data_IF_864196573566
#
_entry.id   IF_864196573566
#
_cell.length_a   1.000
_cell.length_b   1.000
_cell.length_c   1.000
_cell.angle_alpha   90.00
_cell.angle_beta   90.00
_cell.angle_gamma   90.00
#
_symmetry.space_group_name_H-M   'P 1'
#
loop_
_entity.id
_entity.type
_entity.pdbx_description
1 polymer ?
#
# COMPACT_ATOMS: atom_id res chain seq x y z
N UNK A 1 -2.00 -25.04 -15.48
CA UNK A 1 -1.10 -23.95 -15.14
C UNK A 1 -0.20 -24.42 -13.88
N UNK A 2 1.22 -23.72 -14.78
CA UNK A 2 2.26 -24.24 -13.47
C UNK A 2 2.34 -23.50 -12.20
N UNK A 3 2.10 -24.17 -11.24
CA UNK A 3 2.24 -24.04 -9.76
C UNK A 3 3.90 -23.74 -9.09
N UNK A 4 3.79 -23.00 -8.15
CA UNK A 4 5.29 -23.04 -7.45
C UNK A 4 4.83 -23.02 -6.06
N UNK A 5 5.56 -24.08 -5.52
CA UNK A 5 5.50 -24.33 -4.14
C UNK A 5 6.19 -23.61 -3.15
N UNK A 6 5.47 -22.60 -2.45
CA UNK A 6 5.81 -21.13 -1.47
C UNK A 6 6.21 -21.31 -0.32
N UNK A 7 7.19 -21.85 0.61
CA UNK A 7 7.36 -21.97 1.86
C UNK A 7 6.45 -20.26 2.66
N UNK A 8 5.65 -20.70 3.67
CA UNK A 8 4.88 -19.66 4.15
C UNK A 8 4.84 -19.72 5.77
N UNK A 9 5.36 -18.62 6.20
CA UNK A 9 5.11 -18.35 7.75
C UNK A 9 3.99 -17.20 8.25
N UNK A 10 2.94 -17.02 8.84
CA UNK A 10 2.37 -15.96 9.01
C UNK A 10 2.12 -15.82 10.41
N UNK A 11 2.28 -14.49 10.61
CA UNK A 11 2.71 -13.91 11.99
C UNK A 11 1.12 -13.00 12.54
N UNK A 12 0.17 -13.71 13.26
CA UNK A 12 -1.01 -13.31 13.35
C UNK A 12 -1.85 -12.67 11.97
N UNK A 13 -1.85 -12.79 10.98
CA UNK A 13 -2.29 -12.71 9.66
C UNK A 13 -2.86 -13.75 9.36
N UNK A 14 -4.26 -13.40 7.86
CA UNK A 14 -4.57 -14.28 7.24
C UNK A 14 -4.14 -15.23 6.67
N UNK A 15 -3.88 -16.44 6.25
CA UNK A 15 -3.33 -17.00 5.13
C UNK A 15 -3.69 -16.21 3.67
N UNK A 16 -2.56 -15.76 2.77
CA UNK A 16 -3.25 -15.52 1.37
C UNK A 16 -3.79 -16.28 0.54
N UNK A 17 -4.82 -15.42 -0.10
CA UNK A 17 -5.81 -16.85 -1.30
C UNK A 17 -6.08 -15.98 -1.83
N UNK A 18 -5.92 -17.04 -3.56
CA UNK A 18 -6.52 -16.67 -4.48
C UNK A 18 -8.17 -16.44 -4.62
N UNK A 19 -8.71 -14.94 -5.00
CA UNK A 19 -9.88 -14.98 -5.00
C UNK A 19 -10.71 -15.99 -6.14
N UNK A 20 -9.80 -15.96 -6.88
CA UNK A 20 -10.83 -16.97 -8.09
C UNK A 20 -9.76 -17.84 -8.76
N UNK A 21 -10.53 -19.03 -9.51
CA UNK A 21 -9.27 -20.24 -9.97
C UNK A 21 -8.14 -19.53 -11.37
N UNK A 22 -9.02 -18.22 -11.83
CA UNK A 22 -8.14 -17.61 -12.54
C UNK A 22 -7.30 -16.20 -12.58
N UNK A 23 -7.38 -16.41 -11.03
CA UNK A 23 -6.73 -15.02 -10.20
C UNK A 23 -4.71 -15.12 -10.56
N UNK A 24 -4.36 -14.31 -10.94
CA UNK A 24 -3.10 -14.16 -11.56
C UNK A 24 -2.39 -13.37 -9.98
N UNK A 25 -2.96 -12.94 -9.13
CA UNK A 25 -2.36 -12.35 -7.47
C UNK A 25 -3.18 -12.81 -6.78
N UNK A 26 -2.60 -13.11 -5.27
CA UNK A 26 -3.36 -13.40 -3.46
C UNK A 26 -3.31 -12.44 -3.00
N UNK A 27 -4.92 -11.50 -2.32
CA UNK A 27 -4.19 -10.39 -1.57
C UNK A 27 -3.51 -10.56 -0.39
N UNK A 28 -3.10 -9.45 -0.55
CA UNK A 28 -2.05 -8.60 0.89
C UNK A 28 -2.59 -7.67 1.64
N UNK A 29 -2.83 -8.22 2.47
CA UNK A 29 -3.68 -7.63 3.75
C UNK A 29 -2.98 -6.57 4.96
N UNK A 30 -3.33 -5.84 5.45
CA UNK A 30 -2.54 -4.96 6.20
C UNK A 30 -2.87 -5.57 7.57
N UNK A 31 -1.47 -5.62 8.38
CA UNK A 31 -1.34 -5.87 9.89
C UNK A 31 -1.53 -4.77 10.12
N UNK A 32 -2.17 -4.57 11.88
CA UNK A 32 -1.78 -3.31 12.62
C UNK A 32 0.28 -2.96 12.51
N UNK A 33 0.50 -1.85 12.23
CA UNK A 33 1.64 -1.47 11.92
C UNK A 33 1.96 -0.49 13.16
N UNK A 34 2.75 0.05 14.16
CA UNK A 34 3.19 0.42 14.98
C UNK A 34 3.73 1.74 14.50
N UNK A 35 4.31 1.68 13.66
CA UNK A 35 5.45 2.44 12.72
C UNK A 35 4.56 3.92 11.79
N UNK A 36 3.13 3.82 11.77
CA UNK A 36 2.22 4.57 10.81
C UNK A 36 1.51 5.17 11.78
N UNK A 37 0.83 6.40 11.85
CA UNK A 37 -0.14 7.52 12.41
C UNK A 37 -1.40 6.80 12.58
N UNK A 38 -1.62 6.71 13.63
CA UNK A 38 -3.26 5.91 14.31
C UNK A 38 -4.01 7.24 15.00
N UNK A 39 -5.44 6.81 15.23
CA UNK A 39 -6.20 6.99 15.73
C UNK A 39 -6.77 5.79 16.64
N UNK A 40 -6.96 6.15 17.64
CA UNK A 40 -7.80 5.16 18.26
C UNK A 40 -9.51 5.75 18.03
N UNK A 41 -10.42 4.93 18.42
CA UNK A 41 -12.02 5.35 18.35
C UNK A 41 -12.48 6.61 19.03
N UNK A 42 -11.89 6.87 20.30
CA UNK A 42 -11.84 8.10 20.94
C UNK A 42 -11.67 9.35 20.68
N UNK A 43 -10.47 9.14 20.48
CA UNK A 43 -9.67 10.19 19.14
C UNK A 43 -10.31 10.44 17.84
N UNK A 44 -10.65 9.72 17.31
CA UNK A 44 -11.54 9.81 16.02
C UNK A 44 -12.81 10.68 16.24
N UNK A 45 -13.88 10.27 17.39
CA UNK A 45 -14.87 10.52 17.74
C UNK A 45 -14.19 12.32 18.33
N UNK A 46 -13.39 12.75 19.36
CA UNK A 46 -12.94 13.71 19.64
C UNK A 46 -12.57 14.92 18.12
N UNK A 47 -11.91 13.97 17.14
CA UNK A 47 -11.96 14.91 15.53
C UNK A 47 -12.95 15.44 15.24
N UNK A 48 -13.96 14.08 14.76
CA UNK A 48 -15.22 14.70 14.24
C UNK A 48 -16.07 15.50 15.36
N UNK A 49 -15.95 15.38 16.27
CA UNK A 49 -16.41 16.41 17.42
C UNK A 49 -16.37 17.99 17.36
N UNK A 50 -14.66 18.02 16.86
CA UNK A 50 -14.06 19.61 17.09
C UNK A 50 -13.18 19.52 17.85
N UNK A 51 -13.00 18.84 18.79
CA UNK A 51 -11.88 18.58 19.50
C UNK A 51 -10.30 18.01 19.68
N UNK A 52 -10.04 17.88 18.45
CA UNK A 52 -8.97 16.92 18.15
C UNK A 52 -7.83 17.93 17.64
N UNK A 53 -7.83 19.24 17.99
CA UNK A 53 -6.47 19.82 18.03
C UNK A 53 -5.33 19.16 18.43
N UNK A 54 -5.34 18.50 19.29
CA UNK A 54 -4.22 17.85 20.37
C UNK A 54 -3.74 16.39 19.69
N UNK A 55 -4.71 15.96 19.13
CA UNK A 55 -4.89 14.99 17.90
C UNK A 55 -4.00 14.96 17.64
N UNK A 56 -4.09 16.09 16.46
CA UNK A 56 -3.44 16.28 15.32
C UNK A 56 -1.35 17.01 15.80
N UNK A 57 -1.54 17.53 17.11
CA UNK A 57 -0.09 17.67 17.56
C UNK A 57 0.78 16.30 17.89
N UNK A 58 -0.14 15.57 18.24
CA UNK A 58 0.28 14.36 18.65
C UNK A 58 0.49 13.11 17.35
N UNK A 59 -0.14 13.04 16.50
CA UNK A 59 0.31 12.83 15.15
C UNK A 59 1.51 13.20 14.24
N UNK A 60 1.62 14.52 14.85
CA UNK A 60 2.93 15.25 13.77
C UNK A 60 3.74 14.92 14.55
N UNK A 61 3.78 14.76 15.66
CA UNK A 61 5.04 14.41 16.47
C UNK A 61 5.82 13.46 16.60
N UNK A 62 4.69 12.46 16.61
CA UNK A 62 5.44 10.99 16.67
C UNK A 62 5.32 10.92 15.20
N UNK A 63 4.83 11.14 13.85
CA UNK A 63 5.29 10.53 12.80
C UNK A 63 6.18 11.40 11.86
N UNK A 64 6.54 12.30 12.01
CA UNK A 64 7.65 13.49 11.25
C UNK A 64 8.63 13.98 12.16
N UNK A 65 9.50 13.57 12.71
CA UNK A 65 10.95 14.00 13.20
C UNK A 65 11.31 15.51 12.18
N UNK A 66 10.61 16.36 12.16
CA UNK A 66 11.70 17.39 11.71
C UNK A 66 11.10 17.91 10.38
N UNK A 67 9.96 17.29 9.52
CA UNK A 67 9.84 17.81 8.44
C UNK A 67 7.84 18.56 8.56
N UNK A 68 8.13 19.61 8.65
CA UNK A 68 6.76 20.40 9.00
C UNK A 68 6.13 20.36 7.47
N UNK A 69 4.98 19.77 7.33
CA UNK A 69 3.48 20.59 6.66
C UNK A 69 2.83 21.05 7.53
N UNK A 70 2.85 21.88 7.06
CA UNK A 70 1.65 22.66 8.20
C UNK A 70 0.19 22.59 7.46
N UNK A 71 -0.80 21.51 7.76
CA UNK A 71 -2.01 21.38 6.87
C UNK A 71 -2.43 22.02 8.23
N UNK A 72 -3.55 22.74 7.92
CA UNK A 72 -4.90 23.35 8.83
C UNK A 72 -6.10 22.49 9.31
N UNK A 73 -5.93 22.54 10.71
CA UNK A 73 -6.86 21.47 11.55
C UNK A 73 -8.04 21.50 10.21
N UNK A 74 -8.68 22.67 10.07
CA UNK A 74 -9.94 22.39 9.07
C UNK A 74 -9.88 21.46 8.11
N UNK A 75 -8.58 21.71 7.16
CA UNK A 75 -8.82 20.70 6.09
C UNK A 75 -8.56 19.46 6.69
N UNK A 76 -7.52 18.89 7.27
CA UNK A 76 -6.82 17.56 8.09
C UNK A 76 -8.44 17.10 8.98
N UNK A 77 -9.03 17.36 9.22
CA UNK A 77 -10.69 17.38 9.69
C UNK A 77 -11.34 16.42 8.63
N UNK A 78 -11.38 17.73 7.81
CA UNK A 78 -12.44 17.62 6.36
C UNK A 78 -11.70 16.22 5.92
N UNK A 79 -10.63 16.61 5.46
CA UNK A 79 -9.78 14.74 4.85
C UNK A 79 -10.24 14.01 5.62
N UNK A 80 -10.04 13.80 7.24
CA UNK A 80 -10.36 12.72 7.91
C UNK A 80 -11.88 11.99 7.25
N UNK A 81 -13.01 13.09 7.43
CA UNK A 81 -14.34 13.09 7.08
C UNK A 81 -14.66 12.63 5.69
N UNK A 82 -13.63 13.02 5.34
CA UNK A 82 -13.76 12.55 3.38
C UNK A 82 -13.61 10.87 3.36
N UNK A 83 -11.90 10.81 4.45
CA UNK A 83 -11.57 9.26 4.15
C UNK A 83 -12.20 8.14 4.71
N UNK A 84 -13.46 8.22 5.74
CA UNK A 84 -14.38 7.69 6.22
C UNK A 84 -15.55 7.51 5.64
N UNK A 85 -15.57 8.41 4.32
CA UNK A 85 -16.66 8.34 3.39
C UNK A 85 -16.09 7.22 2.48
N UNK A 86 -15.03 7.65 2.00
CA UNK A 86 -14.41 6.78 1.05
C UNK A 86 -14.54 5.31 1.33
N UNK A 87 -13.75 4.71 2.78
CA UNK A 87 -14.06 3.35 3.37
C UNK A 87 -15.24 2.79 3.47
N UNK A 88 -16.27 3.52 3.94
CA UNK A 88 -17.73 2.49 4.34
C UNK A 88 -18.17 2.69 2.86
N UNK A 89 -17.88 2.89 1.63
CA UNK A 89 -18.46 2.60 0.35
C UNK A 89 -19.96 4.06 -0.07
N UNK A 90 -19.53 4.92 0.49
CA UNK A 90 -20.13 5.92 -0.42
C UNK A 90 -21.83 6.27 0.06
N UNK A 91 -22.07 5.50 0.89
CA UNK A 91 -23.85 5.68 1.60
C UNK A 91 -24.01 6.00 2.74
N UNK A 92 -22.81 5.01 3.77
CA UNK A 92 -22.90 4.91 5.03
C UNK A 92 -22.81 6.33 5.79
N UNK A 93 -23.42 6.62 6.85
CA UNK A 93 -22.98 8.07 7.89
C UNK A 93 -21.57 7.39 8.86
N UNK A 94 -21.02 8.50 9.37
CA UNK A 94 -19.89 8.59 10.16
C UNK A 94 -20.65 7.45 11.34
N UNK A 95 -21.60 7.17 11.68
CA UNK A 95 -22.05 6.61 12.56
C UNK A 95 -22.31 4.90 12.54
N UNK A 96 -22.57 4.78 10.83
CA UNK A 96 -22.19 3.36 10.26
C UNK A 96 -20.57 2.90 10.61
N UNK A 97 -19.45 3.47 10.57
CA UNK A 97 -18.57 3.67 10.45
C UNK A 97 -17.62 3.26 11.94
N UNK A 98 -18.41 4.09 12.84
CA UNK A 98 -18.00 4.07 14.15
C UNK A 98 -18.38 2.24 14.82
N UNK A 99 -19.65 2.34 14.43
CA UNK A 99 -20.24 0.96 14.65
C UNK A 99 -19.86 -0.11 14.07
N UNK A 100 -19.12 -0.30 12.67
CA UNK A 100 -18.56 -0.97 12.19
C UNK A 100 -16.98 -1.31 12.72
N UNK A 101 -16.59 -0.09 12.91
CA UNK A 101 -15.26 -0.72 14.80
C UNK A 101 -15.69 -0.79 15.34
N UNK A 102 -16.68 -0.63 16.02
CA UNK A 102 -16.81 -1.52 17.69
C UNK A 102 -17.36 -2.70 17.49
N UNK A 103 -18.02 -2.89 16.43
CA UNK A 103 -19.04 -4.97 16.40
C UNK A 103 -17.76 -5.48 15.46
N UNK A 104 -16.74 -5.21 15.17
CA UNK A 104 -15.47 -5.70 14.61
C UNK A 104 -14.31 -6.25 15.98
N UNK A 105 -14.40 -5.02 16.85
CA UNK A 105 -13.32 -4.73 18.09
C UNK A 105 -12.16 -4.31 17.59
N UNK A 106 -12.41 -3.06 16.60
CA UNK A 106 -11.38 -2.74 16.19
C UNK A 106 -11.16 -1.56 17.08
N UNK A 107 -9.93 -1.08 17.89
CA UNK A 107 -10.17 -0.16 19.08
C UNK A 107 -9.16 0.67 18.43
N UNK A 108 -8.29 0.98 17.08
CA UNK A 108 -7.64 1.75 16.32
C UNK A 108 -7.43 1.31 14.40
N UNK A 109 -7.46 2.93 14.10
CA UNK A 109 -6.85 2.79 12.74
C UNK A 109 -5.87 3.47 12.38
N UNK A 110 -5.03 2.91 11.07
CA UNK A 110 -4.14 3.28 10.78
C UNK A 110 -4.53 5.26 10.29
N UNK A 111 -3.54 6.27 9.65
CA UNK A 111 -3.74 6.85 8.90
C UNK A 111 -2.62 7.31 8.18
N UNK A 112 -3.18 7.36 6.91
CA UNK A 112 -2.04 7.77 6.21
C UNK A 112 -2.30 9.42 5.56
N UNK A 113 -1.19 10.28 5.91
CA UNK A 113 -1.43 11.71 5.96
C UNK A 113 -1.02 12.16 4.56
N UNK A 114 -1.58 13.00 4.36
CA UNK A 114 -1.39 13.96 3.07
C UNK A 114 0.39 13.65 2.58
N UNK A 115 0.54 13.63 1.17
CA UNK A 115 1.55 14.04 0.69
C UNK A 115 3.03 13.14 1.56
N UNK A 116 2.24 11.99 2.03
CA UNK A 116 3.50 10.83 2.75
C UNK A 116 3.34 9.36 1.65
N UNK A 117 4.53 8.84 2.37
CA UNK A 117 5.11 7.60 2.36
C UNK A 117 4.72 6.73 3.65
N UNK A 118 4.09 5.80 3.46
CA UNK A 118 3.92 4.93 4.79
C UNK A 118 4.55 3.26 4.21
N UNK A 119 4.92 2.51 4.88
CA UNK A 119 5.26 1.01 4.80
C UNK A 119 4.34 0.07 5.71
N UNK A 120 3.41 -0.36 5.39
CA UNK A 120 2.60 -0.94 6.56
C UNK A 120 2.93 -2.96 6.27
N UNK A 121 3.11 -3.78 7.32
CA UNK A 121 3.78 -4.66 7.73
C UNK A 121 2.43 -5.28 7.02
N UNK A 122 2.48 -7.12 6.85
CA UNK A 122 1.58 -7.64 6.09
C UNK A 122 1.65 -8.86 7.53
N UNK A 123 2.32 -9.23 8.12
CA UNK A 123 2.64 -10.27 8.85
C UNK A 123 3.19 -11.75 7.80
N UNK A 124 3.05 -11.45 7.21
CA UNK A 124 3.80 -12.58 5.92
C UNK A 124 5.33 -12.91 6.05
N UNK A 125 5.81 -13.97 6.17
CA UNK A 125 7.24 -14.23 5.80
C UNK A 125 6.89 -15.06 4.77
N UNK A 126 7.38 -15.47 3.99
CA UNK A 126 8.09 -16.21 2.67
C UNK A 126 9.33 -17.07 2.22
N UNK A 127 9.54 -17.80 1.39
CA UNK A 127 10.65 -19.10 1.02
C UNK A 127 10.33 -19.09 -0.22
N UNK A 128 10.93 -18.51 -1.06
CA UNK A 128 10.03 -18.41 -2.28
C UNK A 128 11.25 -19.26 -3.48
N UNK A 129 11.06 -20.21 -4.34
CA UNK A 129 12.11 -21.10 -5.15
C UNK A 129 12.70 -19.95 -5.92
N UNK A 130 14.15 -21.03 -6.38
CA UNK A 130 15.13 -19.89 -6.78
C UNK A 130 14.79 -19.50 -8.39
N UNK A 131 14.03 -20.42 -8.73
CA UNK A 131 13.15 -19.81 -10.33
C UNK A 131 12.47 -18.44 -10.32
N UNK A 132 11.77 -18.60 -9.15
CA UNK A 132 10.89 -17.07 -8.86
C UNK A 132 11.37 -16.15 -8.54
N UNK A 133 10.39 -15.22 -8.39
CA UNK A 133 10.20 -13.76 -7.61
C UNK A 133 8.60 -13.47 -7.36
N UNK A 134 8.69 -13.05 -5.87
CA UNK A 134 7.37 -12.46 -5.90
C UNK A 134 7.06 -11.04 -5.85
N UNK A 135 6.00 -10.51 -6.59
CA UNK A 135 6.20 -9.01 -7.27
C UNK A 135 4.75 -8.61 -5.89
N UNK A 136 5.24 -7.39 -5.23
CA UNK A 136 4.11 -6.44 -4.89
C UNK A 136 3.40 -6.03 -5.97
N UNK A 137 1.65 -5.84 -6.10
CA UNK A 137 1.11 -5.01 -7.04
C UNK A 137 0.16 -3.84 -6.57
N UNK A 138 -0.18 -3.11 -7.20
CA UNK A 138 -1.68 -2.15 -6.79
C UNK A 138 -3.32 -3.56 -7.07
N UNK A 139 -3.88 -3.45 -6.22
CA UNK A 139 -5.40 -3.71 -6.79
C UNK A 139 -5.96 -2.96 -7.43
N UNK A 140 -6.53 -3.60 -8.71
CA UNK A 140 -7.71 -2.53 -9.59
C UNK A 140 -8.68 -1.92 -8.22
N UNK A 141 -9.04 -2.30 -7.63
CA UNK A 141 -10.28 -1.24 -6.68
C UNK A 141 -9.55 -0.65 -5.73
N UNK A 142 -8.22 -0.60 -5.32
CA UNK A 142 -7.48 0.53 -4.64
C UNK A 142 -6.86 1.66 -6.01
N UNK A 143 -6.78 1.08 -6.90
CA UNK A 143 -6.16 2.25 -7.72
C UNK A 143 -7.69 2.39 -8.66
N UNK A 144 -8.71 2.02 -8.67
CA UNK A 144 -10.02 2.69 -9.43
C UNK A 144 -10.67 3.67 -8.42
N UNK A 145 -10.58 3.58 -7.50
CA UNK A 145 -11.23 4.08 -5.86
C UNK A 145 -10.48 5.35 -5.69
N UNK A 146 -9.73 5.02 -5.35
CA UNK A 146 -8.29 5.95 -4.62
C UNK A 146 -7.04 6.42 -5.21
N UNK A 147 -6.88 7.84 -5.18
CA UNK A 147 -5.54 8.34 -5.74
C UNK A 147 -4.33 7.60 -4.84
N UNK A 148 -4.69 6.61 -3.93
CA UNK A 148 -3.53 6.12 -3.48
C UNK A 148 -2.04 5.57 -4.66
N UNK A 149 -1.35 5.64 -4.22
CA UNK A 149 -0.64 4.66 -5.17
C UNK A 149 0.52 4.06 -4.54
N UNK A 150 0.09 2.63 -4.53
CA UNK A 150 0.77 1.07 -4.15
C UNK A 150 1.88 1.27 -5.00
N UNK A 151 3.45 1.17 -4.48
CA UNK A 151 4.58 1.10 -4.91
C UNK A 151 4.84 -0.50 -5.44
N UNK A 152 5.30 -0.30 -6.56
CA UNK A 152 5.75 -2.42 -7.17
C UNK A 152 6.72 -2.51 -6.03
N UNK A 153 7.12 -3.62 -5.66
CA UNK A 153 8.08 -4.05 -4.83
C UNK A 153 8.76 -5.72 -5.56
N UNK A 154 9.56 -5.92 -5.60
CA UNK A 154 10.24 -7.39 -5.72
C UNK A 154 10.55 -8.16 -4.30
N UNK A 155 10.27 -9.04 -3.84
CA UNK A 155 10.53 -9.90 -3.24
C UNK A 155 11.55 -11.29 -3.24
N UNK A 156 12.75 -11.06 -3.54
CA UNK A 156 13.42 -11.96 -3.58
C UNK A 156 13.97 -13.01 -3.07
N UNK A 157 14.34 -14.13 -3.71
CA UNK A 157 14.37 -15.71 -3.11
C UNK A 157 15.13 -15.74 -1.87
N UNK A 158 15.56 -14.82 -0.94
CA UNK A 158 16.85 -15.12 -0.39
C UNK A 158 16.13 -13.89 0.48
N UNK A 159 15.00 -13.61 0.56
CA UNK A 159 14.37 -12.25 1.78
C UNK A 159 13.70 -13.48 2.63
N UNK A 160 13.88 -13.21 3.84
CA UNK A 160 13.16 -13.91 5.14
C UNK A 160 12.21 -12.84 5.91
N UNK A 161 12.26 -11.36 5.52
CA UNK A 161 11.39 -10.37 6.66
C UNK A 161 10.33 -10.25 5.96
N UNK A 162 9.64 -9.82 7.07
CA UNK A 162 8.11 -9.65 6.51
C UNK A 162 7.89 -8.30 5.48
N UNK A 163 6.87 -9.35 4.64
CA UNK A 163 6.54 -8.32 3.50
C UNK A 163 5.97 -7.25 3.60
N UNK A 164 6.19 -6.05 3.11
CA UNK A 164 5.69 -4.96 3.02
C UNK A 164 5.20 -4.10 2.43
N UNK A 165 4.24 -3.36 2.53
CA UNK A 165 3.39 -3.12 1.60
C UNK A 165 3.72 -1.48 1.87
N UNK A 166 4.14 -0.83 0.72
CA UNK A 166 4.53 0.84 0.11
C UNK A 166 3.48 1.65 -0.15
N UNK A 167 2.99 2.38 0.34
CA UNK A 167 1.86 3.06 -0.16
C UNK A 167 2.12 4.94 -0.11
N UNK A 168 2.00 5.18 -1.28
CA UNK A 168 2.25 6.89 -1.62
C UNK A 168 1.16 7.32 -1.55
N UNK A 169 0.68 8.38 -0.51
CA UNK A 169 -0.33 9.48 -0.83
C UNK A 169 -0.38 10.74 -1.31
N UNK A 170 -0.55 10.78 -2.95
CA UNK A 170 -0.15 11.90 -3.53
C UNK A 170 -0.79 13.18 -3.23
N UNK A 171 -2.18 13.20 -2.22
CA UNK A 171 -3.16 14.15 -2.14
C UNK A 171 -3.32 14.95 -0.98
N UNK A 172 -4.09 15.97 -0.82
CA UNK A 172 -3.92 16.72 0.16
C UNK A 172 -4.93 16.14 1.21
N UNK A 173 -5.78 14.95 1.13
CA UNK A 173 -6.71 14.11 2.01
C UNK A 173 -5.65 13.54 2.51
N UNK A 174 -6.42 12.69 3.74
CA UNK A 174 -6.02 11.79 4.52
C UNK A 174 -6.65 10.32 3.97
N UNK A 175 -6.14 9.29 3.95
CA UNK A 175 -6.51 8.02 4.25
C UNK A 175 -6.58 7.11 5.35
N UNK A 176 -7.87 6.56 5.49
CA UNK A 176 -7.80 5.41 6.64
C UNK A 176 -7.61 4.22 6.05
N UNK A 177 -6.89 3.33 6.68
CA UNK A 177 -6.58 2.27 6.74
C UNK A 177 -6.78 1.26 8.07
N UNK A 178 -7.93 0.41 8.29
CA UNK A 178 -8.27 -0.15 8.89
C UNK A 178 -7.39 -1.48 8.56
N UNK A 179 -7.39 -2.19 9.85
CA UNK A 179 -6.92 -3.08 9.94
C UNK A 179 -7.26 -3.96 9.11
N UNK A 180 -6.46 -5.08 9.07
CA UNK A 180 -6.96 -6.44 7.73
C UNK A 180 -7.56 -6.04 6.13
N UNK A 181 -7.30 -4.72 6.09
CA UNK A 181 -8.10 -4.34 4.91
C UNK A 181 -6.83 -4.87 3.84
N UNK A 182 -7.40 -5.15 2.64
CA UNK A 182 -6.66 -5.56 1.18
C UNK A 182 -5.87 -4.44 0.43
N UNK A 183 -5.19 -3.54 0.51
CA UNK A 183 -3.80 -2.78 0.04
C UNK A 183 -3.28 -3.16 -1.38
N UNK A 184 -2.85 -4.32 -1.20
CA UNK A 184 -2.12 -4.91 -2.14
C UNK A 184 -2.53 -6.24 -2.92
N UNK A 185 -1.80 -6.78 -3.75
CA UNK A 185 -1.31 -8.24 -3.81
C UNK A 185 -0.23 -8.69 -4.35
N UNK A 186 0.16 -9.88 -4.36
CA UNK A 186 1.60 -10.67 -4.14
C UNK A 186 0.92 -11.34 -5.52
N UNK A 187 1.85 -11.86 -6.77
CA UNK A 187 2.24 -12.39 -7.67
C UNK A 187 3.35 -13.01 -8.22
N UNK A 188 3.35 -14.55 -7.87
CA UNK A 188 4.29 -15.22 -8.17
C UNK A 188 4.72 -14.96 -9.58
N UNK A 189 6.19 -14.80 -9.92
CA UNK A 189 6.53 -14.71 -11.33
C UNK A 189 7.98 -15.28 -11.53
N UNK A 190 8.19 -15.92 -12.26
CA UNK A 190 9.58 -17.17 -13.11
C UNK A 190 10.04 -15.85 -13.53
N UNK A 191 11.81 -15.82 -12.47
CA UNK A 191 12.62 -14.58 -13.02
C UNK A 191 13.87 -15.57 -13.86
N UNK A 192 14.55 -14.50 -14.88
CA UNK A 192 15.40 -14.69 -15.31
C UNK A 192 16.81 -13.94 -14.91
N UNK A 193 17.65 -14.44 -14.64
CA UNK A 193 19.26 -13.97 -14.20
C UNK A 193 20.10 -13.43 -15.79
N UNK A 194 20.25 -12.06 -15.76
CA UNK A 194 20.94 -11.84 -16.76
C UNK A 194 22.61 -11.86 -17.02
N UNK A 195 22.84 -12.40 -18.01
CA UNK A 195 24.44 -12.41 -18.11
C UNK A 195 24.82 -11.67 -18.40
N UNK A 196 25.48 -10.72 -18.39
CA UNK A 196 26.20 -9.58 -19.18
C UNK A 196 27.41 -9.72 -20.28
N UNK A 197 27.28 -9.45 -21.60
CA UNK A 197 28.17 -9.66 -22.44
C UNK A 197 28.45 -8.24 -22.87
N UNK A 198 29.64 -7.96 -22.14
CA UNK A 198 30.03 -6.60 -21.93
C UNK A 198 30.88 -6.08 -23.52
N UNK A 199 30.15 -5.39 -23.95
CA UNK A 199 30.72 -4.67 -25.24
C UNK A 199 31.68 -3.37 -25.57
N UNK A 200 32.96 -2.92 -25.53
CA UNK A 200 33.88 -2.23 -25.90
C UNK A 200 33.44 -1.15 -26.09
N UNK A 201 32.16 -1.14 -27.16
CA UNK A 201 31.93 0.34 -27.71
C UNK A 201 30.48 0.24 -28.17
N UNK A 202 29.52 1.04 -28.28
CA UNK A 202 27.90 1.57 -28.54
C UNK A 202 27.77 0.48 -30.10
N UNK A 203 28.70 0.76 -30.99
CA UNK A 203 29.24 0.53 -32.32
C UNK A 203 29.07 -1.45 -32.20
N UNK A 204 29.29 -2.31 -31.33
CA UNK A 204 29.41 -3.89 -31.27
C UNK A 204 27.99 -4.19 -30.97
N UNK A 205 26.63 -3.06 -30.63
CA UNK A 205 25.47 -3.58 -30.25
C UNK A 205 24.17 -3.39 -31.25
N UNK A 206 23.95 -4.88 -31.67
CA UNK A 206 23.15 -4.65 -32.98
C UNK A 206 22.24 -3.60 -33.28
N UNK A 207 22.46 -3.59 -34.81
CA UNK A 207 21.80 -2.31 -35.21
C UNK A 207 20.07 -2.39 -35.39
N UNK A 208 18.88 -2.11 -34.94
CA UNK A 208 17.46 -2.30 -35.00
C UNK A 208 17.07 -0.81 -35.98
N UNK A 209 15.96 -1.10 -36.85
CA UNK A 209 14.77 -0.13 -37.35
C UNK A 209 14.59 0.88 -36.38
N UNK A 210 14.26 0.73 -35.42
CA UNK A 210 14.22 2.04 -33.99
C UNK A 210 15.41 2.34 -33.89
N UNK A 211 16.70 2.11 -33.66
CA UNK A 211 17.87 2.65 -33.39
C UNK A 211 17.27 2.99 -31.99
N UNK A 212 17.97 4.82 -31.91
CA UNK A 212 17.90 5.37 -30.48
C UNK A 212 16.89 6.21 -30.52
N UNK A 213 15.66 6.09 -30.96
CA UNK A 213 14.45 6.56 -31.06
C UNK A 213 13.70 6.04 -30.00
N UNK A 214 13.21 7.40 -28.88
CA UNK A 214 12.08 7.01 -27.71
C UNK A 214 11.52 7.70 -27.55
N UNK A 215 10.93 7.93 -26.11
CA UNK A 215 10.10 9.23 -25.83
C UNK A 215 9.69 10.16 -26.35
N UNK A 216 8.67 9.60 -27.23
CA UNK A 216 7.50 10.15 -27.55
C UNK A 216 7.92 10.21 -29.37
N UNK A 217 8.52 10.28 -30.12
CA UNK A 217 9.20 9.95 -31.36
C UNK A 217 7.58 9.72 -32.61
N UNK A 218 6.77 8.57 -31.97
CA UNK A 218 5.91 8.29 -32.21
C UNK A 218 5.01 9.03 -32.49
N UNK A 219 5.24 9.89 -31.56
CA UNK A 219 3.74 11.12 -31.57
C UNK A 219 2.69 10.75 -30.32
N UNK A 220 1.86 11.74 -29.99
CA UNK A 220 0.58 11.69 -29.44
C UNK A 220 -0.75 10.93 -30.07
N UNK A 221 -0.84 11.13 -31.20
CA UNK A 221 -2.11 10.95 -32.46
C UNK A 221 -1.05 9.97 -33.20
#
# INVERSE_FOLDING_TARGET
MKESLIGLYVDNAEVPEYKSAGASGFDLRVKFNNKVARLSIAELHDLINGFGQEVLKYLYHNTYEGKYFIIDYDRFKNSVLYAIKIAIGGGAGIDDFLNHLEQNRIDKVNIILPYTVNKFETGIYVEIPEEDEMQIRPRSGISSSTLMSVKLGTIDTDYRGNIGIIVQNPTPFSYIIIPNSRLAQGVIVEKKRAVFDIKSSKDELSKTERGENGFGKSGLM
#
